data_IF_990523052518
#
_entry.id   IF_990523052518
#
_cell.length_a   1.000
_cell.length_b   1.000
_cell.length_c   1.000
_cell.angle_alpha   90.00
_cell.angle_beta   90.00
_cell.angle_gamma   90.00
#
_symmetry.space_group_name_H-M   'P 1'
#
loop_
_entity.id
_entity.type
_entity.pdbx_description
1 polymer ?
#
# COMPACT_ATOMS: atom_id res chain seq x y z
N UNK A 1 4.84 -4.80 -9.11
CA UNK A 1 5.03 -3.34 -9.68
C UNK A 1 5.40 -2.60 -9.11
N UNK A 2 5.81 -1.30 -9.65
CA UNK A 2 6.51 -0.29 -8.90
C UNK A 2 5.72 1.24 -8.24
N UNK A 3 5.59 1.40 -7.00
CA UNK A 3 4.89 2.79 -6.41
C UNK A 3 6.30 3.71 -6.13
N UNK A 4 5.63 4.86 -7.23
CA UNK A 4 6.34 5.73 -7.46
C UNK A 4 6.35 7.30 -6.00
N UNK A 5 7.24 7.77 -5.91
CA UNK A 5 6.77 8.49 -4.58
C UNK A 5 5.92 9.78 -5.10
N UNK A 6 5.25 10.23 -4.26
CA UNK A 6 4.18 11.54 -5.50
C UNK A 6 3.95 11.96 -3.75
N UNK A 7 4.30 13.60 -4.51
CA UNK A 7 3.89 14.67 -3.79
C UNK A 7 3.18 16.12 -4.25
N UNK A 8 2.01 15.74 -3.57
CA UNK A 8 1.01 16.80 -3.78
C UNK A 8 0.83 16.33 -5.02
N UNK A 9 1.03 17.23 -6.33
CA UNK A 9 0.34 16.88 -7.85
C UNK A 9 1.47 16.29 -8.41
N UNK A 10 2.91 16.32 -7.73
CA UNK A 10 4.64 16.48 -8.53
C UNK A 10 4.25 14.47 -8.32
N UNK A 11 4.90 13.67 -9.15
CA UNK A 11 6.03 12.39 -9.10
C UNK A 11 7.50 12.53 -9.35
N UNK A 12 8.13 12.40 -8.18
CA UNK A 12 9.36 12.10 -7.88
C UNK A 12 10.21 11.21 -8.17
N UNK A 13 9.81 11.04 -10.34
CA UNK A 13 10.78 9.87 -10.39
C UNK A 13 12.09 9.21 -10.10
N UNK A 14 13.10 10.03 -9.66
CA UNK A 14 14.38 9.56 -8.91
C UNK A 14 14.45 9.74 -7.96
N UNK A 15 13.34 9.69 -7.30
CA UNK A 15 13.67 9.02 -5.53
C UNK A 15 13.45 7.73 -5.53
N UNK A 16 13.03 7.18 -4.49
CA UNK A 16 12.99 6.16 -4.22
C UNK A 16 11.87 5.30 -4.53
N UNK A 17 12.08 4.53 -4.92
CA UNK A 17 10.68 3.55 -5.28
C UNK A 17 10.63 2.43 -4.70
N UNK A 18 8.72 2.32 -3.95
CA UNK A 18 8.21 0.74 -3.53
C UNK A 18 8.20 -0.48 -4.14
N UNK A 19 8.75 -1.54 -4.50
CA UNK A 19 8.15 -2.43 -5.12
C UNK A 19 7.30 -3.28 -4.32
N UNK A 20 5.99 -4.18 -4.78
CA UNK A 20 5.28 -4.45 -3.99
C UNK A 20 4.60 -6.02 -5.28
N UNK A 21 4.40 -6.64 -4.54
CA UNK A 21 3.97 -8.25 -5.04
C UNK A 21 2.42 -8.05 -5.59
N UNK A 22 2.02 -8.53 -6.89
CA UNK A 22 0.54 -8.46 -7.29
C UNK A 22 -0.22 -9.72 -6.64
N UNK A 23 0.09 -10.29 -6.21
CA UNK A 23 0.45 -11.39 -5.62
C UNK A 23 0.84 -12.14 -4.38
N UNK A 24 0.50 -12.44 -3.49
CA UNK A 24 0.62 -12.72 -2.14
C UNK A 24 1.14 -14.28 -2.75
N UNK A 25 0.66 -15.08 -3.28
CA UNK A 25 1.34 -16.36 -3.94
C UNK A 25 2.34 -16.06 -3.98
N UNK A 26 3.12 -15.43 -5.22
CA UNK A 26 4.37 -15.19 -5.75
C UNK A 26 5.06 -14.88 -4.31
N UNK A 27 4.91 -14.01 -3.53
CA UNK A 27 5.27 -13.08 -2.53
C UNK A 27 5.99 -14.48 -1.24
N UNK A 28 5.41 -15.24 -1.01
CA UNK A 28 5.06 -16.51 -0.15
C UNK A 28 5.83 -17.47 -0.97
N UNK A 29 5.64 -17.60 -2.13
CA UNK A 29 6.89 -18.64 -2.66
C UNK A 29 8.12 -18.16 -2.97
N UNK A 30 8.80 -17.11 -3.07
CA UNK A 30 9.78 -16.87 -2.93
C UNK A 30 10.43 -16.30 -1.48
N UNK A 31 9.56 -16.05 -0.74
CA UNK A 31 9.68 -16.36 1.12
C UNK A 31 10.45 -17.59 1.44
N UNK A 32 9.62 -18.56 0.92
CA UNK A 32 10.03 -19.73 1.20
C UNK A 32 10.79 -20.61 0.58
N UNK A 33 11.16 -20.43 -0.67
CA UNK A 33 12.30 -20.89 -1.06
C UNK A 33 13.46 -19.96 -0.83
N UNK A 34 13.57 -18.83 -0.31
CA UNK A 34 14.78 -17.98 0.90
C UNK A 34 15.01 -18.57 1.85
N UNK A 35 13.91 -19.82 2.18
CA UNK A 35 13.79 -19.97 4.19
C UNK A 35 13.31 -18.90 4.99
N UNK A 36 13.05 -17.71 4.55
CA UNK A 36 12.36 -16.23 5.04
C UNK A 36 10.50 -16.40 5.13
N UNK A 37 10.35 -15.22 5.97
CA UNK A 37 8.56 -15.23 5.76
C UNK A 37 8.54 -13.49 5.79
N UNK A 38 7.47 -13.76 5.11
CA UNK A 38 7.28 -12.26 5.04
C UNK A 38 6.48 -11.57 5.54
N UNK A 39 6.79 -10.25 6.02
CA UNK A 39 6.17 -9.27 7.10
C UNK A 39 4.70 -9.11 6.99
N UNK A 40 3.48 -9.43 7.89
CA UNK A 40 2.73 -9.63 7.58
C UNK A 40 1.43 -8.00 7.08
N UNK A 41 2.69 -7.34 7.58
CA UNK A 41 1.99 -5.54 7.59
C UNK A 41 2.48 -5.63 5.70
N UNK A 42 3.67 -5.76 5.22
CA UNK A 42 4.17 -6.33 3.74
C UNK A 42 3.14 -6.87 3.15
N UNK A 43 2.42 -7.88 2.93
CA UNK A 43 1.43 -8.46 2.40
C UNK A 43 -0.03 -7.41 2.37
N UNK A 44 -0.12 -7.24 3.75
CA UNK A 44 -1.40 -5.99 3.91
C UNK A 44 -1.27 -5.15 2.46
N UNK A 45 -0.27 -3.93 3.14
CA UNK A 45 0.32 -3.22 1.99
C UNK A 45 0.02 -3.83 0.63
N UNK A 46 0.78 -4.69 -0.13
CA UNK A 46 1.28 -5.09 -1.19
C UNK A 46 -0.33 -5.60 -1.87
N UNK A 47 -1.29 -5.88 -1.14
CA UNK A 47 -2.81 -6.42 -1.30
C UNK A 47 -3.08 -5.31 -1.70
N UNK A 48 -3.02 -4.35 -1.03
CA UNK A 48 -3.85 -2.98 -0.91
C UNK A 48 -3.16 -2.32 -2.77
N UNK A 49 -2.65 -2.09 -2.58
CA UNK A 49 -1.74 -1.48 -3.55
C UNK A 49 -1.68 -2.67 -4.53
N UNK A 50 -1.81 -3.69 -5.01
CA UNK A 50 -2.50 -4.56 -6.25
C UNK A 50 -3.76 -4.64 -6.67
N UNK A 51 -4.56 -3.93 -5.50
CA UNK A 51 -6.21 -3.67 -5.87
C UNK A 51 -6.47 -2.58 -6.48
N UNK A 52 -6.02 -1.35 -5.61
CA UNK A 52 -5.54 -0.17 -6.36
C UNK A 52 -5.36 0.09 -7.72
N UNK A 53 -3.78 -0.36 -7.52
CA UNK A 53 -3.42 -0.82 -9.16
C UNK A 53 -3.77 -1.35 -10.44
N UNK A 54 -4.76 -2.00 -9.73
CA UNK A 54 -5.74 -3.32 -10.82
C UNK A 54 -7.16 -1.97 -10.79
N UNK A 55 -7.82 -1.16 -10.30
CA UNK A 55 -8.36 -0.45 -10.45
C UNK A 55 -8.69 0.76 -11.27
N UNK A 56 -7.08 1.20 -10.86
CA UNK A 56 -6.93 2.70 -11.08
C UNK A 56 -5.72 2.87 -12.17
N UNK A 57 -4.75 1.75 -12.50
CA UNK A 57 -3.66 1.84 -13.34
C UNK A 57 -2.76 2.12 -12.68
N UNK A 58 -2.67 3.31 -11.26
CA UNK A 58 -1.35 4.28 -10.77
C UNK A 58 -1.67 3.94 -9.23
N UNK A 59 -0.85 3.63 -8.85
CA UNK A 59 -0.74 3.51 -7.27
C UNK A 59 0.66 4.32 -6.90
N UNK A 60 1.04 5.12 -5.55
CA UNK A 60 2.19 5.82 -5.06
C UNK A 60 1.81 5.98 -3.86
N UNK A 61 3.00 6.42 -3.34
CA UNK A 61 3.38 6.31 -1.15
C UNK A 61 4.31 7.73 -1.82
N UNK A 62 4.00 8.23 -0.34
CA UNK A 62 4.52 9.52 0.13
C UNK A 62 5.24 9.17 1.68
N UNK A 63 6.26 9.74 1.70
CA UNK A 63 7.42 9.48 2.90
C UNK A 63 8.29 10.43 2.77
N UNK A 64 7.79 11.31 4.01
CA UNK A 64 8.56 12.80 4.39
C UNK A 64 8.20 12.45 6.02
N UNK A 65 7.83 14.06 6.55
CA UNK A 65 7.35 13.95 8.08
C UNK A 65 6.13 12.87 8.93
N UNK A 66 5.37 12.44 7.36
CA UNK A 66 4.05 11.51 7.60
C UNK A 66 4.31 10.34 6.71
N UNK A 67 4.32 8.83 6.85
CA UNK A 67 4.06 8.13 5.79
C UNK A 67 2.62 8.01 5.54
N UNK A 68 2.68 7.96 3.81
CA UNK A 68 1.25 6.82 3.47
C UNK A 68 1.43 6.31 2.28
N UNK A 69 1.26 5.24 2.96
CA UNK A 69 1.73 3.53 2.03
C UNK A 69 1.13 3.49 0.59
N UNK A 70 -0.46 4.04 0.53
CA UNK A 70 -0.57 4.00 -0.60
C UNK A 70 -1.42 5.49 -1.36
N UNK A 71 -1.31 5.80 -2.65
CA UNK A 71 -1.93 6.76 -3.09
C UNK A 71 -2.67 6.66 -4.47
N UNK A 72 -3.86 6.65 -4.56
CA UNK A 72 -4.56 6.28 -6.02
C UNK A 72 -5.33 7.14 -6.21
N UNK A 73 -5.35 8.33 -7.43
CA UNK A 73 -6.70 9.43 -7.52
C UNK A 73 -6.75 10.00 -6.05
N UNK A 74 -7.56 10.13 -5.55
CA UNK A 74 -8.17 11.16 -4.53
C UNK A 74 -7.88 10.79 -2.81
N UNK A 75 -7.74 9.25 -3.25
CA UNK A 75 -7.49 8.22 -2.25
C UNK A 75 -6.08 8.17 -1.40
N UNK A 76 -6.08 8.86 0.25
CA UNK A 76 -4.51 7.99 0.70
C UNK A 76 -5.23 7.30 1.63
N UNK A 77 -3.97 6.11 1.55
CA UNK A 77 -4.44 4.94 2.79
C UNK A 77 -3.09 4.68 3.26
N UNK A 78 -3.20 4.45 5.32
CA UNK A 78 -2.33 3.93 5.53
C UNK A 78 -2.80 2.14 5.95
N UNK A 79 -1.66 1.53 5.88
CA UNK A 79 -2.13 0.13 6.29
C UNK A 79 -1.49 -0.22 7.54
N UNK A 80 -2.38 -0.92 8.39
CA UNK A 80 -1.89 -1.19 9.77
C UNK A 80 -2.06 -2.32 9.91
N UNK A 81 -0.79 -3.22 10.73
CA UNK A 81 -1.22 -4.22 11.13
C UNK A 81 -1.40 -4.48 12.68
N UNK A 82 -1.87 -3.45 13.40
CA UNK A 82 -2.48 -2.89 14.54
C UNK A 82 -2.44 -1.24 14.96
N UNK A 83 -3.06 -0.79 16.41
CA UNK A 83 -3.31 0.36 16.40
C UNK A 83 -2.72 1.45 16.20
N UNK A 84 -3.25 2.10 15.43
CA UNK A 84 -2.99 3.91 15.20
C UNK A 84 -2.87 4.17 16.07
N UNK A 85 -1.01 4.75 16.61
CA UNK A 85 -0.69 5.71 17.18
C UNK A 85 -0.18 6.83 17.44
N UNK A 86 -0.59 7.48 15.67
CA UNK A 86 -0.31 8.46 15.38
C UNK A 86 -1.28 9.67 14.84
N UNK A 87 -1.27 10.78 14.51
CA UNK A 87 -1.90 11.42 13.71
C UNK A 87 -1.21 11.90 12.45
N UNK A 88 -2.56 11.08 11.04
CA UNK A 88 -2.52 11.73 10.19
C UNK A 88 -2.36 13.13 9.37
N UNK A 89 -2.32 13.00 8.23
CA UNK A 89 -2.78 14.09 7.70
C UNK A 89 -4.34 14.10 7.31
N UNK A 90 -4.77 15.56 7.20
CA UNK A 90 -6.19 15.16 6.91
C UNK A 90 -6.98 14.16 5.51
N UNK A 91 -7.99 13.47 5.54
CA UNK A 91 -8.50 12.49 4.36
C UNK A 91 -7.30 11.57 4.37
N UNK A 92 -6.52 11.22 5.21
CA UNK A 92 -5.89 9.22 5.41
C UNK A 92 -7.07 8.34 5.80
N UNK A 93 -7.26 7.81 4.78
CA UNK A 93 -7.80 6.25 5.58
C UNK A 93 -6.83 5.46 6.21
N UNK A 94 -7.28 4.73 7.22
CA UNK A 94 -6.65 4.06 7.79
C UNK A 94 -6.90 2.39 7.76
N UNK A 95 -6.04 1.95 7.42
CA UNK A 95 -7.25 0.33 7.27
C UNK A 95 -6.23 -0.47 7.95
N UNK A 96 -7.25 -1.73 8.94
CA UNK A 96 -6.54 -2.42 9.72
C UNK A 96 -6.92 -3.47 9.18
N UNK A 97 -6.27 -4.80 9.56
CA UNK A 97 -6.42 -6.20 8.73
C UNK A 97 -8.15 -6.65 8.41
N UNK A 98 -8.79 -6.21 9.49
CA UNK A 98 -9.86 -6.48 9.48
C UNK A 98 -11.19 -5.66 8.49
N UNK A 99 -10.20 -4.27 8.14
CA UNK A 99 -11.15 -2.99 7.34
C UNK A 99 -10.60 -3.51 5.86
N UNK A 100 -9.27 -4.22 5.89
CA UNK A 100 -9.10 -3.94 4.29
C UNK A 100 -9.74 -5.29 3.10
N UNK A 101 -10.87 -5.91 3.72
CA UNK A 101 -11.36 -6.90 2.97
C UNK A 101 -12.62 -6.13 2.40
N UNK A 102 -13.86 -5.55 3.18
CA UNK A 102 -14.74 -5.08 3.05
C UNK A 102 -14.45 -3.15 2.41
N UNK A 103 -12.92 -2.67 2.59
CA UNK A 103 -12.65 -1.79 2.01
C UNK A 103 -12.48 -1.89 0.37
N UNK A 104 -11.73 -3.16 -0.08
CA UNK A 104 -11.61 -3.43 -1.22
C UNK A 104 -12.32 -3.96 -1.80
N UNK A 105 -13.96 -4.76 -1.64
CA UNK A 105 -15.08 -4.82 -2.28
C UNK A 105 -15.69 -3.88 -2.66
N UNK A 106 -15.59 -2.66 -1.40
CA UNK A 106 -16.44 -1.33 -1.66
C UNK A 106 -15.80 -0.85 -2.34
N UNK A 107 -14.56 -0.74 -3.29
CA UNK A 107 -13.76 0.17 -4.24
C UNK A 107 -14.26 -0.38 -5.56
N UNK A 108 -14.62 -2.18 -5.64
CA UNK A 108 -14.94 -2.40 -6.62
C UNK A 108 -16.77 -2.89 -7.50
N UNK A 109 -17.31 -1.99 -6.17
CA UNK A 109 -18.69 -1.11 -6.47
C UNK A 109 -18.91 -0.14 -7.08
#
# INVERSE_FOLDING_TARGET
EIAYHKEGKRILWRKEKKIFFLDPFIANTLAEWACETPLQASIYEWVTQAHLHRKYGEVYYYRNAYEIDCIARNLKIEVKAGKPHRKYPKNTITLTQEDIPPFLYALNT
#
